data_IF_991903171521
#
_entry.id   IF_991903171521
#
_cell.length_a   1.000
_cell.length_b   1.000
_cell.length_c   1.000
_cell.angle_alpha   90.00
_cell.angle_beta   90.00
_cell.angle_gamma   90.00
#
_symmetry.space_group_name_H-M   'P 1'
#
loop_
_entity.id
_entity.type
_entity.pdbx_description
1 polymer ?
#
# COMPACT_ATOMS: atom_id res chain seq x y z
N UNK A 1 51.37 13.59 -33.27
CA UNK A 1 50.78 14.31 -32.60
C UNK A 1 49.08 14.71 -33.31
N UNK A 2 48.28 13.57 -32.88
CA UNK A 2 47.20 13.77 -34.15
C UNK A 2 46.70 12.45 -34.10
N UNK A 3 46.29 11.84 -32.83
CA UNK A 3 45.23 10.58 -32.82
C UNK A 3 44.01 10.78 -31.51
N UNK A 4 44.24 11.63 -30.73
CA UNK A 4 44.09 11.52 -29.17
C UNK A 4 42.85 12.86 -28.83
N UNK A 5 41.52 12.67 -29.62
CA UNK A 5 39.94 13.37 -29.72
C UNK A 5 39.49 12.58 -30.67
N UNK A 6 38.70 11.43 -30.42
CA UNK A 6 37.55 10.72 -30.90
C UNK A 6 37.06 9.21 -29.66
N UNK A 7 37.25 9.84 -28.46
CA UNK A 7 36.82 8.66 -27.48
C UNK A 7 35.55 9.80 -26.81
N UNK A 8 35.13 10.71 -26.69
CA UNK A 8 34.59 11.28 -25.93
C UNK A 8 32.93 11.59 -25.95
N UNK A 9 32.20 11.21 -27.06
CA UNK A 9 30.79 11.30 -27.56
C UNK A 9 29.76 10.27 -27.60
N UNK A 10 29.99 9.29 -26.83
CA UNK A 10 28.98 8.49 -26.68
C UNK A 10 28.38 9.22 -25.61
N UNK A 11 27.60 10.35 -26.01
CA UNK A 11 26.51 10.72 -25.10
C UNK A 11 25.75 9.24 -24.93
N UNK A 12 25.24 9.63 -23.45
CA UNK A 12 24.65 8.72 -22.55
C UNK A 12 23.24 8.96 -23.02
N UNK A 13 22.48 8.71 -23.74
CA UNK A 13 21.26 8.61 -24.17
C UNK A 13 20.37 7.41 -23.29
N UNK A 14 20.38 7.45 -22.04
CA UNK A 14 19.39 6.96 -20.92
C UNK A 14 18.28 7.35 -21.17
N UNK A 15 17.65 6.61 -22.07
CA UNK A 15 16.17 6.29 -22.03
C UNK A 15 15.39 6.13 -21.17
N UNK A 16 15.42 6.83 -20.37
CA UNK A 16 14.08 6.72 -18.99
C UNK A 16 13.21 6.18 -19.83
N UNK A 17 13.06 4.57 -19.79
CA UNK A 17 11.83 3.91 -20.01
C UNK A 17 11.24 4.47 -18.61
N UNK A 18 10.11 5.55 -18.64
CA UNK A 18 9.10 5.67 -17.63
C UNK A 18 8.26 4.47 -18.13
N UNK A 19 8.40 2.86 -17.17
CA UNK A 19 7.70 2.00 -17.06
C UNK A 19 6.23 2.69 -16.40
N UNK A 20 5.22 2.47 -17.25
CA UNK A 20 3.76 2.39 -17.26
C UNK A 20 3.30 1.69 -16.16
N UNK A 21 3.78 1.66 -15.07
CA UNK A 21 2.90 1.28 -13.78
C UNK A 21 1.57 0.99 -14.03
N UNK A 22 1.45 -0.45 -14.26
CA UNK A 22 -0.59 -0.41 -14.00
C UNK A 22 -0.73 -0.14 -12.10
N UNK A 23 -1.91 0.82 -12.10
CA UNK A 23 -2.10 0.68 -10.25
C UNK A 23 -2.13 -0.67 -10.01
N UNK A 24 -1.66 -1.37 -8.85
CA UNK A 24 -1.84 -2.62 -8.45
C UNK A 24 -3.14 -2.74 -7.90
N UNK A 25 -4.02 -3.51 -7.84
CA UNK A 25 -4.82 -4.21 -6.98
C UNK A 25 -5.15 -5.67 -6.96
N UNK A 26 -5.37 -5.04 -5.20
CA UNK A 26 -5.42 -6.26 -4.57
C UNK A 26 -6.70 -6.91 -4.07
N UNK A 27 -6.77 -8.29 -5.23
CA UNK A 27 -8.38 -8.46 -5.69
C UNK A 27 -8.44 -9.83 -4.88
N UNK A 28 -7.43 -10.27 -4.19
CA UNK A 28 -7.77 -11.16 -3.29
C UNK A 28 -8.07 -12.99 -4.11
N UNK A 29 -8.13 -12.62 -5.33
CA UNK A 29 -8.22 -13.65 -5.93
C UNK A 29 -6.87 -15.23 -5.83
N UNK A 30 -5.98 -14.41 -5.99
CA UNK A 30 -4.69 -15.50 -5.88
C UNK A 30 -4.17 -16.28 -4.53
N UNK A 31 -5.37 -16.20 -3.49
CA UNK A 31 -5.33 -16.57 -1.83
C UNK A 31 -5.90 -17.94 -1.73
N UNK A 32 -5.16 -18.84 -1.14
CA UNK A 32 -6.49 -19.87 -0.53
C UNK A 32 -7.46 -19.00 0.28
N UNK A 33 -8.69 -19.53 0.45
CA UNK A 33 -9.48 -19.60 1.57
C UNK A 33 -9.05 -19.88 2.60
N UNK A 34 -9.82 -19.63 3.37
CA UNK A 34 -9.36 -19.46 4.89
C UNK A 34 -9.01 -18.51 6.00
N UNK A 35 -8.98 -18.67 7.22
CA UNK A 35 -7.90 -18.25 7.81
C UNK A 35 -6.44 -17.56 7.97
N UNK A 36 -6.35 -16.39 8.25
CA UNK A 36 -4.46 -16.26 8.07
C UNK A 36 -4.38 -15.52 9.58
N UNK A 37 -3.51 -15.60 10.41
CA UNK A 37 -3.14 -15.14 11.83
C UNK A 37 -1.21 -14.78 11.51
N UNK A 38 -0.87 -14.52 9.94
CA UNK A 38 0.37 -13.96 9.88
C UNK A 38 0.38 -13.48 8.96
N UNK A 39 1.21 -12.37 8.35
CA UNK A 39 1.31 -11.59 7.24
C UNK A 39 1.53 -11.97 6.33
N UNK A 40 0.76 -11.72 5.25
CA UNK A 40 0.93 -12.24 3.68
C UNK A 40 0.96 -11.04 3.01
N UNK A 41 1.73 -11.56 1.85
CA UNK A 41 2.32 -10.97 0.95
C UNK A 41 2.20 -10.80 -0.74
N UNK A 42 1.57 -9.99 -1.04
CA UNK A 42 1.17 -10.30 -2.54
C UNK A 42 1.42 -8.48 -3.08
N UNK A 43 1.75 -8.52 -4.55
CA UNK A 43 1.75 -7.35 -5.65
C UNK A 43 3.07 -6.56 -4.49
N UNK A 44 4.28 -6.74 -3.84
CA UNK A 44 4.89 -6.39 -3.36
C UNK A 44 4.10 -5.66 -1.99
N UNK A 45 3.05 -5.77 -1.24
CA UNK A 45 2.29 -5.63 -0.35
C UNK A 45 2.10 -6.40 0.64
N UNK A 46 2.21 -6.13 1.96
CA UNK A 46 2.21 -6.97 3.12
C UNK A 46 0.44 -6.50 3.46
N UNK A 47 -0.01 -7.69 4.05
CA UNK A 47 -1.28 -7.38 4.91
C UNK A 47 -1.38 -8.18 5.82
N UNK A 48 -1.22 -7.36 7.07
CA UNK A 48 -0.64 -7.67 8.54
C UNK A 48 -2.05 -7.72 9.20
N UNK A 49 -2.78 -8.96 9.76
CA UNK A 49 -3.64 -8.57 10.95
C UNK A 49 -3.24 -8.68 12.29
N UNK A 50 -1.89 -8.24 12.56
CA UNK A 50 -0.98 -8.02 13.83
C UNK A 50 -2.30 -7.00 14.62
N UNK A 51 -2.60 -5.75 13.96
CA UNK A 51 -3.54 -5.39 14.86
C UNK A 51 -4.52 -6.21 15.94
N UNK A 52 -4.19 -6.47 16.80
CA UNK A 52 -4.45 -7.26 18.19
C UNK A 52 -5.12 -8.48 18.07
N UNK A 53 -4.82 -9.60 17.62
CA UNK A 53 -5.48 -10.74 18.36
C UNK A 53 -6.45 -11.61 17.45
N UNK A 54 -6.58 -10.91 15.98
CA UNK A 54 -7.49 -11.44 15.06
C UNK A 54 -7.68 -12.24 14.53
N UNK A 55 -8.46 -13.00 13.76
CA UNK A 55 -8.70 -13.88 12.64
C UNK A 55 -9.01 -13.20 11.17
N UNK A 56 -8.35 -12.72 10.27
CA UNK A 56 -8.42 -12.37 9.18
C UNK A 56 -8.48 -13.64 8.63
N UNK A 57 -9.79 -13.49 7.57
CA UNK A 57 -9.83 -14.71 6.77
C UNK A 57 -10.38 -14.32 5.07
N UNK A 58 -9.38 -14.87 4.54
CA UNK A 58 -10.78 -14.83 2.81
C UNK A 58 -11.40 -15.88 2.46
N UNK A 59 -12.61 -14.78 2.76
CA UNK A 59 -13.84 -15.36 2.21
C UNK A 59 -14.00 -16.21 0.65
N UNK A 60 -14.74 -16.80 0.57
CA UNK A 60 -15.20 -17.01 -1.61
C UNK A 60 -16.40 -16.80 -1.14
N UNK A 61 -17.56 -16.37 -1.85
CA UNK A 61 -18.80 -15.95 -2.31
C UNK A 61 -19.80 -15.71 -1.35
N UNK A 62 -19.33 -15.11 -0.11
CA UNK A 62 -20.14 -15.40 0.62
C UNK A 62 -19.99 -13.48 1.35
N UNK A 63 -19.83 -12.57 0.77
CA UNK A 63 -19.68 -10.89 1.04
C UNK A 63 -20.63 -10.70 -0.02
N UNK A 64 -21.23 -9.79 0.75
CA UNK A 64 -22.40 -8.65 -0.57
C UNK A 64 -21.82 -7.90 -1.27
N UNK A 65 -20.32 -8.10 -0.96
CA UNK A 65 -19.65 -7.32 -2.26
C UNK A 65 -19.38 -7.32 -3.51
N UNK A 66 -19.31 -8.97 -3.83
CA UNK A 66 -19.51 -9.23 -5.35
C UNK A 66 -19.36 -10.97 -5.43
N UNK A 67 -18.64 -11.22 -6.54
CA UNK A 67 -18.39 -12.58 -6.51
C UNK A 67 -16.73 -12.53 -6.81
N UNK A 68 -16.39 -13.63 -5.91
CA UNK A 68 -14.88 -13.88 -6.12
C UNK A 68 -14.40 -14.51 -4.67
N UNK A 69 -13.68 -14.42 -4.11
CA UNK A 69 -12.74 -13.80 -3.03
C UNK A 69 -12.33 -12.56 -2.28
N UNK A 70 -12.93 -12.55 -0.92
CA UNK A 70 -12.31 -11.66 -0.18
C UNK A 70 -12.13 -11.34 1.40
N UNK A 71 -11.21 -10.15 1.61
CA UNK A 71 -10.56 -10.10 2.66
C UNK A 71 -11.71 -10.45 3.77
N UNK A 72 -12.27 -10.63 4.88
CA UNK A 72 -13.08 -10.67 6.02
C UNK A 72 -12.63 -10.66 7.46
N UNK A 73 -12.93 -9.48 7.60
CA UNK A 73 -12.90 -9.35 9.18
C UNK A 73 -13.79 -9.70 10.19
N UNK A 74 -13.51 -10.55 10.94
CA UNK A 74 -14.76 -10.68 11.86
C UNK A 74 -14.89 -9.77 12.79
N UNK A 75 -15.75 -8.91 13.60
CA UNK A 75 -15.80 -7.40 13.99
C UNK A 75 -15.83 -8.08 15.81
N UNK A 76 -16.69 -9.40 15.79
CA UNK A 76 -17.43 -9.84 17.06
C UNK A 76 -16.08 -11.51 17.23
N UNK A 77 -15.29 -11.58 17.07
CA UNK A 77 -14.31 -12.33 17.25
C UNK A 77 -13.71 -11.99 18.61
N UNK A 78 -13.40 -10.59 19.13
CA UNK A 78 -12.51 -10.40 20.06
C UNK A 78 -13.35 -9.36 21.23
N UNK A 79 -12.45 -8.62 22.15
CA UNK A 79 -12.60 -7.77 22.80
C UNK A 79 -12.32 -6.63 22.77
N UNK A 80 -11.48 -5.98 21.28
CA UNK A 80 -10.81 -5.65 21.01
C UNK A 80 -11.39 -4.79 19.78
N UNK A 81 -10.29 -3.46 19.27
CA UNK A 81 -10.88 -3.04 18.15
C UNK A 81 -10.17 -3.98 17.41
N UNK A 82 -10.75 -4.71 16.48
CA UNK A 82 -10.27 -5.38 15.11
C UNK A 82 -9.88 -4.63 13.52
N UNK A 83 -8.71 -5.38 13.25
CA UNK A 83 -8.23 -4.51 11.91
C UNK A 83 -7.03 -5.41 11.17
N UNK A 84 -7.01 -4.59 10.19
CA UNK A 84 -5.42 -4.60 9.33
C UNK A 84 -4.63 -4.05 9.23
N UNK A 85 -2.93 -4.24 9.11
CA UNK A 85 -2.29 -2.63 8.27
C UNK A 85 -1.84 -3.40 7.17
N UNK A 86 -1.75 -2.47 6.14
CA UNK A 86 -1.19 -2.53 4.61
C UNK A 86 0.00 -1.74 4.55
N UNK A 87 1.20 -2.32 4.30
CA UNK A 87 2.44 -1.81 4.41
C UNK A 87 3.23 -2.60 2.89
N UNK A 88 4.06 -1.82 2.50
CA UNK A 88 4.80 -1.59 1.23
C UNK A 88 6.05 -2.80 1.90
N UNK A 89 6.69 -4.27 1.54
CA UNK A 89 7.44 -5.00 2.13
C UNK A 89 8.67 -4.37 1.76
N UNK A 90 8.67 -3.81 0.67
CA UNK A 90 10.34 -2.91 0.51
C UNK A 90 10.43 -1.58 1.45
N UNK A 91 9.40 -1.37 2.03
CA UNK A 91 9.37 -0.25 2.93
C UNK A 91 9.83 1.33 2.76
N UNK A 92 9.43 1.40 1.07
CA UNK A 92 8.97 2.69 -0.07
C UNK A 92 7.71 3.10 0.30
N UNK A 93 7.02 4.41 0.07
CA UNK A 93 5.54 4.72 0.64
C UNK A 93 5.12 4.51 -0.76
N UNK A 94 3.72 4.45 -0.69
CA UNK A 94 2.81 4.06 -1.38
C UNK A 94 1.38 5.22 -1.20
N UNK A 95 0.46 5.07 -2.30
CA UNK A 95 -0.81 5.89 -2.15
C UNK A 95 -1.56 5.20 -2.38
N UNK A 96 -2.78 5.14 -1.26
CA UNK A 96 -4.23 4.63 -1.13
C UNK A 96 -5.27 5.17 -2.16
N UNK A 97 -5.94 5.02 -2.99
CA UNK A 97 -6.91 5.63 -3.56
C UNK A 97 -8.29 4.78 -3.09
N UNK A 98 -8.72 3.55 -3.54
CA UNK A 98 -9.66 2.94 -3.37
C UNK A 98 -9.82 1.39 -2.35
N UNK A 99 -10.89 1.36 -2.00
CA UNK A 99 -11.18 -0.14 -1.88
C UNK A 99 -12.99 -0.35 -1.54
N UNK A 100 -13.46 -1.74 -1.98
CA UNK A 100 -14.24 -2.10 -1.83
C UNK A 100 -14.83 -2.84 -0.26
N UNK A 101 -16.06 -2.04 -0.18
CA UNK A 101 -16.62 -2.73 1.73
C UNK A 101 -17.94 -2.91 1.44
N UNK A 102 -18.15 -3.88 2.18
CA UNK A 102 -19.44 -4.62 2.86
C UNK A 102 -19.27 -5.28 4.17
N UNK A 103 -20.37 -5.13 4.47
CA UNK A 103 -20.87 -5.61 5.91
C UNK A 103 -21.87 -7.28 5.49
N UNK A 104 -21.58 -8.20 6.60
CA UNK A 104 -22.63 -8.88 6.55
C UNK A 104 -24.30 -8.71 6.89
N UNK A 105 -24.03 -7.71 7.88
CA UNK A 105 -25.95 -7.58 8.26
C UNK A 105 -25.77 -6.19 8.82
N UNK A 106 -24.69 -5.10 9.03
CA UNK A 106 -24.81 -3.70 9.52
C UNK A 106 -23.76 -3.52 9.32
N UNK A 107 -23.66 -1.50 9.59
CA UNK A 107 -22.64 -0.67 9.13
C UNK A 107 -22.19 -0.70 10.30
N UNK A 108 -20.83 -0.71 10.38
CA UNK A 108 -19.77 -1.04 11.52
C UNK A 108 -18.80 0.71 11.46
N UNK A 109 -18.96 1.30 12.32
CA UNK A 109 -17.79 2.44 12.36
C UNK A 109 -16.57 2.15 12.59
N UNK A 110 -15.72 2.50 11.17
CA UNK A 110 -14.38 2.22 11.44
C UNK A 110 -13.87 3.21 11.18
N UNK A 111 -12.42 3.41 11.20
CA UNK A 111 -11.33 4.04 11.13
C UNK A 111 -10.04 3.81 10.46
N UNK A 112 -9.90 4.45 9.17
CA UNK A 112 -8.70 4.00 8.45
C UNK A 112 -8.03 5.33 8.77
N UNK A 113 -6.69 4.86 9.17
CA UNK A 113 -5.25 5.68 9.72
C UNK A 113 -3.81 5.65 8.54
N UNK A 114 -3.97 6.34 7.62
CA UNK A 114 -2.59 6.36 6.68
C UNK A 114 -1.15 7.41 8.01
N UNK A 115 -0.19 6.08 7.84
CA UNK A 115 1.39 6.57 8.70
C UNK A 115 2.39 7.42 7.16
N UNK A 116 2.34 8.50 7.87
CA UNK A 116 2.95 9.41 6.31
C UNK A 116 4.25 9.24 6.30
N UNK A 117 5.07 9.18 5.52
CA UNK A 117 6.98 9.33 5.86
C UNK A 117 7.10 10.29 6.42
N UNK A 118 6.72 11.11 5.78
CA UNK A 118 7.10 12.82 6.23
C UNK A 118 6.87 12.46 8.43
N UNK A 119 6.24 11.97 8.46
CA UNK A 119 5.95 12.06 9.94
C UNK A 119 4.54 12.23 10.18
N UNK A 120 3.91 11.86 11.33
CA UNK A 120 2.14 11.89 11.51
C UNK A 120 1.56 11.21 10.52
N UNK A 121 -0.24 11.18 10.87
CA UNK A 121 -0.84 10.62 10.39
C UNK A 121 -1.99 11.20 10.18
N UNK A 122 -2.99 10.69 8.46
CA UNK A 122 -3.98 11.32 8.11
C UNK A 122 -5.09 10.02 8.51
N UNK A 123 -6.03 10.36 8.74
CA UNK A 123 -7.28 9.53 9.17
C UNK A 123 -8.78 9.97 8.74
N UNK A 124 -9.62 8.95 8.31
CA UNK A 124 -11.20 9.12 7.63
C UNK A 124 -11.74 7.72 8.83
N UNK A 125 -12.88 8.60 8.81
CA UNK A 125 -14.01 7.39 9.63
C UNK A 125 -14.72 6.86 8.72
N UNK A 126 -14.83 5.81 8.82
CA UNK A 126 -15.74 4.71 7.96
C UNK A 126 -17.43 4.53 8.36
N UNK A 127 -18.62 4.77 8.18
CA UNK A 127 -20.09 4.45 8.31
C UNK A 127 -20.48 4.05 6.93
N UNK A 128 -20.34 3.66 5.74
CA UNK A 128 -20.86 3.17 4.77
C UNK A 128 -20.49 1.77 4.04
N UNK A 129 -21.20 1.42 3.07
CA UNK A 129 -20.67 0.19 2.48
C UNK A 129 -20.29 1.05 1.17
N UNK A 130 -19.77 0.06 0.03
CA UNK A 130 -19.68 0.25 -1.29
C UNK A 130 -17.88 0.94 -1.09
N UNK A 131 -17.57 1.69 -2.34
CA UNK A 131 -16.40 1.75 -2.66
C UNK A 131 -16.12 3.21 -1.97
N UNK A 132 -15.14 3.30 -1.34
CA UNK A 132 -14.08 4.01 -0.05
C UNK A 132 -13.23 4.57 -0.90
N UNK A 133 -13.55 5.69 -1.40
CA UNK A 133 -12.34 6.62 -2.27
C UNK A 133 -11.71 7.77 -1.41
N UNK A 134 -10.62 7.90 -1.79
CA UNK A 134 -9.72 8.78 -0.92
C UNK A 134 -9.39 9.94 -1.78
N UNK A 135 -8.71 10.61 -1.07
CA UNK A 135 -8.44 12.12 -1.65
C UNK A 135 -6.65 12.27 -1.79
N UNK A 136 -6.04 13.63 -2.60
CA UNK A 136 -4.82 13.61 -2.76
C UNK A 136 -4.12 13.82 -1.58
N UNK A 137 -4.66 13.63 -0.18
CA UNK A 137 -3.83 13.48 0.88
C UNK A 137 -3.29 12.37 1.23
N UNK A 138 -3.71 11.24 0.55
CA UNK A 138 -3.88 9.83 0.69
C UNK A 138 -2.23 9.25 0.25
N UNK A 139 -1.24 10.07 0.27
CA UNK A 139 -0.40 9.80 -0.93
C UNK A 139 1.19 9.95 0.41
N UNK A 140 2.39 9.20 -0.01
CA UNK A 140 3.50 9.04 0.68
C UNK A 140 3.25 8.42 2.17
N UNK A 141 2.50 7.47 2.12
CA UNK A 141 2.08 6.43 3.03
C UNK A 141 3.37 5.43 3.58
N UNK A 142 3.70 5.03 4.54
CA UNK A 142 4.79 3.75 5.35
C UNK A 142 3.85 2.66 5.57
N UNK A 143 2.15 2.72 5.80
CA UNK A 143 1.47 2.45 6.09
C UNK A 143 -0.10 2.57 6.17
N UNK A 144 -1.01 2.10 5.86
CA UNK A 144 -2.45 1.90 6.16
C UNK A 144 -3.02 1.04 7.53
N UNK A 145 -3.87 1.58 8.13
CA UNK A 145 -4.29 0.38 9.72
C UNK A 145 -6.06 1.07 8.63
N UNK A 146 -6.53 -0.21 8.81
CA UNK A 146 -7.96 -0.41 8.82
C UNK A 146 -8.63 -1.15 9.59
N UNK A 147 -9.46 0.07 10.96
CA UNK A 147 -9.63 -1.23 12.31
C UNK A 147 -11.49 -0.53 12.11
N UNK A 148 -11.99 -1.36 12.54
CA UNK A 148 -13.51 -1.38 12.92
C UNK A 148 -13.82 -1.09 14.82
N UNK A 149 -15.05 -0.61 15.00
CA UNK A 149 -15.44 -0.55 16.36
C UNK A 149 -16.05 -1.52 16.44
N UNK A 150 -15.65 -3.23 17.42
CA UNK A 150 -16.11 -3.99 18.03
C UNK A 150 -17.39 -3.73 17.97
N UNK A 151 -18.90 -4.30 17.55
CA UNK A 151 -20.15 -4.07 18.00
C UNK A 151 -20.26 -4.25 19.64
N UNK A 152 -21.65 -3.93 20.01
CA UNK A 152 -21.93 -4.07 21.38
C UNK A 152 -23.03 -5.71 21.75
N UNK A 153 -22.71 -5.73 20.51
CA UNK A 153 -24.49 -6.82 20.08
C UNK A 153 -23.11 -8.39 20.09
N UNK A 154 -23.80 -9.46 20.47
CA UNK A 154 -23.20 -10.50 20.52
C UNK A 154 -22.88 -11.30 19.63
N UNK A 155 -23.38 -10.68 18.20
CA UNK A 155 -24.02 -11.54 17.09
C UNK A 155 -22.55 -11.28 16.03
N UNK A 156 -22.27 -12.47 14.99
CA UNK A 156 -21.28 -12.60 14.72
C UNK A 156 -21.63 -12.00 13.34
N UNK A 157 -20.37 -10.46 13.13
CA UNK A 157 -20.46 -9.88 12.37
C UNK A 157 -19.02 -9.70 11.70
N UNK A 158 -18.94 -9.67 10.40
CA UNK A 158 -17.71 -9.41 8.95
C UNK A 158 -17.65 -8.32 8.44
N UNK A 159 -16.90 -7.41 8.40
CA UNK A 159 -16.64 -6.49 7.43
C UNK A 159 -15.36 -7.29 6.37
N UNK A 160 -16.16 -7.23 5.05
CA UNK A 160 -15.51 -7.46 3.93
C UNK A 160 -15.01 -6.27 2.74
N UNK A 161 -13.37 -6.79 2.60
CA UNK A 161 -12.60 -5.41 1.87
C UNK A 161 -11.86 -6.48 0.72
N UNK A 162 -12.01 -5.70 -0.30
CA UNK A 162 -12.36 -6.14 -1.55
C UNK A 162 -11.41 -4.63 -2.25
N UNK A 163 -11.02 -5.80 -3.85
CA UNK A 163 -10.56 -4.50 -4.79
C UNK A 163 -9.34 -3.09 -4.60
N UNK A 164 -8.41 -3.61 -3.32
CA UNK A 164 -7.60 -2.64 -3.09
C UNK A 164 -6.47 -1.93 -3.79
N UNK A 165 -6.95 -0.60 -4.12
CA UNK A 165 -6.30 0.14 -5.33
C UNK A 165 -5.05 0.93 -4.86
N UNK A 166 -4.01 0.58 -4.75
CA UNK A 166 -2.60 0.92 -4.42
C UNK A 166 -2.02 1.61 -5.24
N UNK A 167 -1.10 2.97 -5.01
CA UNK A 167 0.19 3.44 -5.89
C UNK A 167 1.46 3.41 -5.46
N UNK A 168 2.34 2.52 -6.05
CA UNK A 168 3.68 2.29 -5.81
C UNK A 168 4.04 4.17 -6.37
N UNK A 169 4.33 5.07 -5.49
CA UNK A 169 5.04 6.23 -5.43
C UNK A 169 6.48 5.26 -6.15
N UNK A 170 6.66 6.01 -7.61
CA UNK A 170 8.17 5.70 -7.86
C UNK A 170 9.26 6.60 -7.25
N UNK A 171 10.24 5.89 -7.00
CA UNK A 171 11.06 7.16 -6.05
C UNK A 171 11.82 7.77 -7.41
N UNK A 172 11.68 9.41 -7.50
CA UNK A 172 11.67 10.14 -8.35
C UNK A 172 13.19 9.90 -9.19
N UNK A 173 13.22 10.03 -10.41
CA UNK A 173 14.87 9.95 -10.71
C UNK A 173 15.28 11.01 -10.47
N UNK A 174 14.71 12.20 -10.41
CA UNK A 174 15.33 13.42 -9.36
C UNK A 174 16.37 12.66 -8.72
N UNK A 175 16.28 12.06 -7.76
CA UNK A 175 17.02 11.06 -6.58
C UNK A 175 18.43 10.59 -7.43
N UNK A 176 18.02 10.12 -8.50
CA UNK A 176 19.74 9.34 -9.35
C UNK A 176 20.15 10.48 -9.98
N UNK A 177 19.38 11.67 -10.67
CA UNK A 177 19.94 12.13 -11.02
C UNK A 177 21.00 13.29 -10.33
N UNK A 178 20.47 13.68 -8.95
CA UNK A 178 21.07 14.31 -7.85
C UNK A 178 22.14 13.83 -7.29
N UNK A 179 21.82 12.18 -6.98
CA UNK A 179 23.22 11.40 -6.71
C UNK A 179 24.49 11.57 -7.62
N UNK A 180 23.95 11.19 -8.71
CA UNK A 180 24.90 11.14 -10.28
C UNK A 180 25.66 12.89 -10.49
N UNK A 181 25.03 13.86 -10.33
CA UNK A 181 24.86 15.33 -10.02
C UNK A 181 26.38 15.31 -9.18
N UNK A 182 25.74 15.06 -7.82
CA UNK A 182 27.23 15.21 -7.06
C UNK A 182 28.12 14.51 -7.05
N UNK A 183 28.28 13.45 -7.62
CA UNK A 183 29.25 12.49 -7.94
C UNK A 183 30.35 13.11 -8.83
N UNK A 184 29.68 13.67 -10.03
CA UNK A 184 30.28 14.27 -11.13
C UNK A 184 30.86 15.77 -10.51
N UNK A 185 30.45 16.67 -9.40
CA UNK A 185 31.17 17.66 -9.08
C UNK A 185 32.19 17.05 -7.86
N UNK A 186 31.91 16.42 -7.17
CA UNK A 186 32.92 15.57 -6.29
C UNK A 186 34.22 14.86 -7.16
N UNK A 187 33.89 14.45 -8.50
CA UNK A 187 35.27 14.17 -9.00
C UNK A 187 35.75 15.22 -9.45
N UNK A 188 34.67 16.58 -10.31
CA UNK A 188 35.57 17.57 -10.63
C UNK A 188 36.49 18.08 -9.83
N UNK A 189 35.82 18.32 -8.42
CA UNK A 189 36.65 18.96 -7.51
C UNK A 189 38.14 18.46 -7.35
N UNK A 190 38.16 17.19 -7.26
CA UNK A 190 39.63 16.37 -6.81
C UNK A 190 40.55 16.52 -8.19
N UNK A 191 39.93 16.92 -9.01
CA UNK A 191 41.25 17.29 -10.33
C UNK A 191 41.32 18.98 -10.35
N UNK A 192 41.04 19.61 -9.30
CA UNK A 192 40.91 20.89 -9.47
C UNK A 192 42.60 20.89 -8.15
N UNK A 193 42.66 20.06 -7.54
CA UNK A 193 43.06 19.93 -5.89
C UNK A 193 44.60 19.43 -6.19
N UNK A 194 45.00 18.96 -7.50
CA UNK A 194 46.17 17.69 -8.58
C UNK A 194 46.55 18.67 -9.57
#
# INVERSE_FOLDING_TARGET
MRHLILLFSFAFSLVSVAANATTPVIDFEDFAPGNFSSPVTTQGFVIDPALAGFEAAIFTDVSPAGSGKELGLCLHCGDSPEGISIYRNDGNVFELDSFDLAFLDMVFPGTITGYLSGGGTISTGINTTGIVVFDELWVGLLSVDITFSAPSSNDFQVAFIDDITLQAVPVPAAVWLFGSGLSILGWLRRRRSA
#
